data_IF_921219108776
#
_entry.id   IF_921219108776
#
_cell.length_a   1.000
_cell.length_b   1.000
_cell.length_c   1.000
_cell.angle_alpha   90.00
_cell.angle_beta   90.00
_cell.angle_gamma   90.00
#
_symmetry.space_group_name_H-M   'P 1'
#
loop_
_entity.id
_entity.type
_entity.pdbx_description
1 polymer ?
#
# COMPACT_ATOMS: atom_id res chain seq x y z
N UNK A 1 -30.03 12.93 28.18
CA UNK A 1 -28.95 12.13 28.05
C UNK A 1 -27.39 12.78 28.10
N UNK A 2 -26.62 11.98 27.34
CA UNK A 2 -24.76 12.32 27.58
C UNK A 2 -25.14 13.31 26.36
N UNK A 3 -23.81 14.06 25.65
CA UNK A 3 -23.73 14.98 24.55
C UNK A 3 -22.62 14.81 23.57
N UNK A 4 -22.67 15.27 22.47
CA UNK A 4 -22.06 15.09 21.79
C UNK A 4 -20.48 15.42 21.59
N UNK A 5 -19.27 14.55 22.04
CA UNK A 5 -18.48 15.40 22.31
C UNK A 5 -16.92 15.36 21.45
N UNK A 6 -15.91 15.44 21.15
CA UNK A 6 -14.85 15.60 20.49
C UNK A 6 -13.76 15.54 21.62
N UNK A 7 -12.80 14.74 21.05
CA UNK A 7 -12.06 14.30 21.89
C UNK A 7 -10.57 14.32 21.31
N UNK A 8 -9.32 14.83 22.03
CA UNK A 8 -7.99 14.40 21.50
C UNK A 8 -7.64 12.79 21.33
N UNK A 9 -7.02 12.51 20.56
CA UNK A 9 -6.29 10.78 20.58
C UNK A 9 -5.20 11.14 21.85
N UNK A 10 -5.76 9.69 22.46
CA UNK A 10 -5.09 9.67 24.41
C UNK A 10 -5.14 10.16 25.24
N UNK A 11 -6.31 11.30 24.96
CA UNK A 11 -6.70 11.49 26.26
C UNK A 11 -8.28 10.84 26.55
N UNK A 12 -8.63 11.50 27.72
CA UNK A 12 -10.07 10.34 28.21
C UNK A 12 -11.29 11.04 27.69
N UNK A 13 -12.38 10.26 27.84
CA UNK A 13 -13.98 10.94 27.09
C UNK A 13 -14.41 10.47 28.51
N UNK A 14 -15.57 11.44 29.20
CA UNK A 14 -16.42 11.18 30.26
C UNK A 14 -18.21 11.39 29.44
N UNK A 15 -18.65 10.46 29.20
CA UNK A 15 -20.38 10.84 29.05
C UNK A 15 -20.81 10.60 30.53
N UNK A 16 -21.94 11.94 30.64
CA UNK A 16 -22.41 11.39 31.56
C UNK A 16 -24.15 11.27 31.39
N UNK A 17 -24.79 10.60 31.93
CA UNK A 17 -26.56 10.49 31.61
C UNK A 17 -27.05 10.63 33.18
N UNK A 18 -27.87 11.13 33.30
CA UNK A 18 -28.92 11.64 33.90
C UNK A 18 -30.42 10.77 33.84
N UNK A 19 -30.53 9.82 34.46
CA UNK A 19 -31.81 9.16 34.64
C UNK A 19 -32.89 8.90 35.95
N UNK A 20 -34.50 8.63 35.85
CA UNK A 20 -35.14 8.52 36.68
C UNK A 20 -35.90 7.90 36.84
N UNK A 21 -36.08 6.86 37.44
CA UNK A 21 -37.51 5.72 37.38
C UNK A 21 -37.75 5.43 38.82
N UNK A 22 -38.88 4.45 39.15
CA UNK A 22 -38.91 4.02 40.48
C UNK A 22 -40.08 2.49 39.60
N UNK A 23 -39.79 1.41 40.02
CA UNK A 23 -38.55 1.20 41.35
C UNK A 23 -37.13 1.76 40.17
N UNK A 24 -35.86 1.74 40.58
CA UNK A 24 -34.74 2.12 40.43
C UNK A 24 -34.14 1.62 39.23
N UNK A 25 -34.28 2.12 38.18
CA UNK A 25 -33.93 1.81 36.37
C UNK A 25 -32.40 0.94 36.45
N UNK A 26 -32.49 -0.27 35.85
CA UNK A 26 -31.16 -0.22 35.47
C UNK A 26 -31.09 0.12 34.34
N UNK A 27 -29.22 0.91 34.59
CA UNK A 27 -28.47 1.44 33.22
C UNK A 27 -27.66 0.67 32.93
N UNK A 28 -27.55 0.91 31.53
CA UNK A 28 -26.47 0.43 30.69
C UNK A 28 -25.89 0.97 29.96
N UNK A 29 -24.83 0.92 29.39
CA UNK A 29 -24.08 1.43 28.01
C UNK A 29 -23.50 0.31 27.18
N UNK A 30 -23.75 0.93 25.51
CA UNK A 30 -23.41 0.60 24.57
C UNK A 30 -22.81 0.58 23.75
N UNK A 31 -21.71 0.50 22.83
CA UNK A 31 -21.36 1.02 21.29
C UNK A 31 -21.63 0.06 20.33
N UNK A 32 -21.63 -0.11 19.10
CA UNK A 32 -22.01 -0.55 18.22
C UNK A 32 -22.94 -1.94 18.24
N UNK A 33 -24.18 -1.47 19.01
CA UNK A 33 -25.18 -2.54 19.70
C UNK A 33 -24.12 -3.60 21.10
N UNK A 34 -22.87 -3.57 21.35
CA UNK A 34 -22.37 -4.42 22.48
C UNK A 34 -22.82 -3.68 23.96
N UNK A 35 -23.20 -4.58 25.12
CA UNK A 35 -22.75 -3.46 26.04
C UNK A 35 -21.26 -3.68 26.57
N UNK A 36 -21.27 -2.82 26.99
CA UNK A 36 -19.60 -2.00 27.68
C UNK A 36 -20.06 -1.97 29.58
N UNK A 37 -18.94 -3.22 29.63
CA UNK A 37 -18.90 -3.32 31.11
C UNK A 37 -17.45 -2.69 31.53
N UNK A 38 -17.30 -2.47 33.00
CA UNK A 38 -16.17 -1.75 33.69
C UNK A 38 -15.11 -2.55 33.51
N UNK A 39 -14.11 -2.64 32.42
CA UNK A 39 -12.79 -2.87 32.30
C UNK A 39 -11.81 -2.60 31.87
N UNK A 40 -10.40 -2.96 31.79
CA UNK A 40 -9.20 -2.35 31.27
C UNK A 40 -9.87 -0.31 31.47
N UNK A 41 -9.95 -0.10 29.91
CA UNK A 41 -9.90 1.98 29.96
C UNK A 41 -11.23 1.88 30.10
N UNK A 42 -12.55 1.28 29.86
CA UNK A 42 -13.51 1.61 30.32
C UNK A 42 -14.13 1.73 32.03
N UNK A 43 -14.53 2.67 32.02
CA UNK A 43 -15.15 2.49 33.83
C UNK A 43 -16.76 3.51 33.50
N UNK A 44 -17.11 2.41 34.48
CA UNK A 44 -19.04 2.76 34.30
C UNK A 44 -19.11 2.73 36.10
N UNK A 45 -19.63 4.02 36.11
CA UNK A 45 -20.33 4.27 37.90
C UNK A 45 -21.42 4.79 37.69
N UNK A 46 -22.27 4.44 38.39
CA UNK A 46 -23.58 4.34 38.55
C UNK A 46 -24.44 5.42 40.13
N UNK A 47 -24.36 6.19 40.46
CA UNK A 47 -24.87 6.56 41.84
C UNK A 47 -26.21 7.54 41.17
N UNK A 48 -27.10 7.27 42.30
CA UNK A 48 -27.94 8.44 42.60
C UNK A 48 -28.73 9.12 41.49
N UNK A 49 -29.60 8.29 40.62
CA UNK A 49 -29.96 9.08 38.94
C UNK A 49 -28.91 9.30 38.47
N UNK A 50 -27.40 9.08 38.06
CA UNK A 50 -26.45 9.49 37.48
C UNK A 50 -25.59 8.40 37.05
N UNK A 51 -25.11 8.15 35.84
CA UNK A 51 -24.73 7.08 35.22
C UNK A 51 -23.12 8.06 34.21
N UNK A 52 -22.10 7.79 34.86
CA UNK A 52 -20.80 8.15 34.08
C UNK A 52 -20.17 7.25 33.54
N UNK A 53 -20.01 7.14 32.18
CA UNK A 53 -18.77 6.31 31.68
C UNK A 53 -18.09 6.81 30.86
N UNK A 54 -16.67 6.31 31.90
CA UNK A 54 -15.24 6.81 31.10
C UNK A 54 -14.73 6.11 30.54
N UNK A 55 -13.62 6.72 29.37
CA UNK A 55 -13.07 5.58 28.69
C UNK A 55 -11.57 6.78 28.19
N UNK A 56 -10.09 5.83 29.04
CA UNK A 56 -8.87 6.30 28.82
C UNK A 56 -8.12 6.00 28.35
N UNK A 57 -7.66 7.00 27.71
CA UNK A 57 -6.46 6.69 26.62
C UNK A 57 -7.37 6.34 24.66
N UNK A 58 -7.97 7.02 25.10
CA UNK A 58 -8.97 7.25 23.78
C UNK A 58 -8.14 6.89 22.21
N UNK A 59 -8.76 5.65 21.38
CA UNK A 59 -7.88 5.36 20.14
C UNK A 59 -8.56 5.72 18.96
N UNK A 60 -8.68 5.89 17.41
CA UNK A 60 -9.35 6.37 16.66
C UNK A 60 -10.12 5.20 16.49
N UNK A 61 -10.50 4.01 17.07
CA UNK A 61 -11.57 2.72 17.38
C UNK A 61 -12.58 3.40 18.31
N UNK A 62 -11.88 4.09 19.42
CA UNK A 62 -13.51 4.54 20.31
C UNK A 62 -14.11 5.55 19.80
N UNK A 63 -14.27 6.21 18.84
CA UNK A 63 -14.89 7.19 18.07
C UNK A 63 -16.65 6.35 17.65
N UNK A 64 -17.49 6.91 17.29
CA UNK A 64 -18.95 6.44 17.14
C UNK A 64 -19.69 6.77 18.13
N UNK A 65 -20.86 6.01 18.05
CA UNK A 65 -22.31 5.90 18.28
C UNK A 65 -22.39 5.49 19.73
N UNK A 66 -22.48 6.30 20.61
CA UNK A 66 -22.64 5.58 22.81
C UNK A 66 -23.90 5.70 23.02
N UNK A 67 -24.61 4.79 23.35
CA UNK A 67 -26.12 4.63 23.15
C UNK A 67 -26.10 4.52 25.23
N UNK A 68 -26.89 4.71 25.75
CA UNK A 68 -27.24 4.92 27.39
C UNK A 68 -28.32 4.10 27.37
N UNK A 69 -29.04 3.05 27.56
CA UNK A 69 -29.87 2.46 28.51
C UNK A 69 -30.31 2.29 29.51
N UNK A 70 -31.13 2.43 29.64
CA UNK A 70 -32.42 2.57 30.80
C UNK A 70 -33.55 1.62 31.08
N UNK A 71 -33.78 0.77 32.08
CA UNK A 71 -34.82 -0.33 31.88
C UNK A 71 -35.42 -0.49 33.43
N UNK A 72 -36.44 -0.31 33.61
CA UNK A 72 -37.23 -1.19 34.55
C UNK A 72 -38.64 -1.45 34.43
N UNK A 73 -39.26 -2.13 35.51
CA UNK A 73 -40.49 -3.53 34.90
C UNK A 73 -41.83 -2.58 34.36
N UNK A 74 -41.91 -1.30 34.03
CA UNK A 74 -42.84 -0.05 33.93
C UNK A 74 -42.13 0.18 32.13
N UNK A 75 -41.10 0.28 32.07
CA UNK A 75 -40.37 0.50 30.66
C UNK A 75 -39.27 0.81 30.75
N UNK A 76 -38.64 1.53 29.19
CA UNK A 76 -36.97 1.33 28.94
C UNK A 76 -37.09 2.78 28.50
N UNK A 77 -35.84 3.17 28.52
CA UNK A 77 -35.37 4.22 27.34
C UNK A 77 -34.28 4.67 26.96
N UNK A 78 -33.76 5.45 25.91
CA UNK A 78 -32.65 5.37 25.48
C UNK A 78 -32.21 6.46 24.97
N UNK A 79 -31.02 7.06 25.36
CA UNK A 79 -30.39 8.52 24.61
C UNK A 79 -29.06 7.96 24.10
N UNK A 80 -28.59 8.35 23.24
CA UNK A 80 -27.02 8.03 22.87
C UNK A 80 -26.33 9.52 22.75
N UNK A 81 -25.02 9.55 22.56
CA UNK A 81 -23.85 10.40 21.72
C UNK A 81 -22.94 10.07 21.22
N UNK A 82 -22.51 11.06 20.36
CA UNK A 82 -21.29 10.89 19.25
C UNK A 82 -20.33 11.02 19.98
N UNK A 83 -19.16 9.60 19.69
CA UNK A 83 -17.76 10.59 20.31
C UNK A 83 -16.49 10.38 18.76
N UNK A 84 -16.33 11.77 18.51
CA UNK A 84 -15.39 12.34 17.59
C UNK A 84 -13.67 12.09 18.50
N UNK A 85 -12.96 11.30 17.84
CA UNK A 85 -11.84 11.05 17.60
C UNK A 85 -10.77 11.49 17.01
N UNK A 86 -10.19 12.96 17.18
CA UNK A 86 -9.21 14.16 16.88
C UNK A 86 -7.88 13.95 17.23
N UNK A 87 -7.16 14.26 16.18
CA UNK A 87 -5.54 14.53 16.19
C UNK A 87 -4.51 14.31 15.53
N UNK A 88 -3.52 14.36 14.99
CA UNK A 88 -3.03 13.77 13.83
C UNK A 88 -3.09 12.90 13.53
N UNK A 89 -2.73 13.14 11.79
CA UNK A 89 -2.52 11.81 10.61
C UNK A 89 -1.68 10.90 11.03
N UNK A 90 -2.13 9.22 11.09
CA UNK A 90 -1.38 8.29 11.12
C UNK A 90 -0.17 8.33 10.10
N UNK A 91 0.98 7.68 9.84
CA UNK A 91 2.03 7.92 8.62
C UNK A 91 1.66 7.47 7.31
N UNK A 92 2.10 7.78 6.52
CA UNK A 92 1.60 6.72 4.83
C UNK A 92 1.97 5.41 5.61
N UNK A 93 1.14 4.63 5.07
CA UNK A 93 0.69 3.68 5.44
C UNK A 93 1.76 2.69 4.39
N UNK A 94 2.58 3.33 3.45
CA UNK A 94 3.83 1.90 2.43
C UNK A 94 5.08 2.50 2.90
N UNK A 95 5.89 2.39 2.67
CA UNK A 95 6.92 2.32 2.27
C UNK A 95 7.18 3.15 1.04
N UNK A 96 8.17 4.43 0.70
CA UNK A 96 8.08 5.58 -0.41
C UNK A 96 8.55 4.61 -1.53
N UNK A 97 7.95 4.10 -2.27
CA UNK A 97 8.80 4.22 -4.20
C UNK A 97 9.53 5.19 -4.63
N UNK A 98 10.46 4.84 -5.49
CA UNK A 98 11.61 5.68 -5.73
C UNK A 98 11.66 5.12 -6.97
N UNK A 99 11.38 6.31 -8.40
CA UNK A 99 11.34 5.69 -10.02
C UNK A 99 12.71 6.76 -10.14
N UNK A 100 13.41 6.26 -10.96
CA UNK A 100 14.45 7.00 -11.14
C UNK A 100 13.56 7.94 -13.21
N UNK A 101 14.22 9.25 -12.97
CA UNK A 101 14.31 9.90 -13.63
C UNK A 101 15.10 10.37 -14.56
N UNK A 102 15.30 11.17 -15.58
CA UNK A 102 16.78 11.38 -16.07
C UNK A 102 17.85 12.16 -15.68
N UNK A 103 17.52 13.16 -14.14
CA UNK A 103 18.28 13.96 -13.97
C UNK A 103 17.39 14.36 -12.55
N UNK A 104 16.50 13.18 -11.81
CA UNK A 104 15.56 13.30 -10.70
C UNK A 104 15.06 12.14 -10.11
N UNK A 105 15.01 12.27 -9.37
CA UNK A 105 14.05 10.96 -8.46
C UNK A 105 12.53 11.53 -8.54
N UNK A 106 11.45 10.37 -8.98
CA UNK A 106 10.26 10.61 -8.41
C UNK A 106 9.68 9.45 -7.10
N UNK A 107 9.60 10.03 -5.97
CA UNK A 107 8.71 9.50 -5.23
C UNK A 107 7.67 9.59 -4.91
N UNK A 108 7.06 8.68 -4.99
CA UNK A 108 5.72 8.55 -4.20
C UNK A 108 5.17 7.50 -2.86
N UNK A 109 3.62 7.66 -3.00
CA UNK A 109 4.17 6.95 -1.49
C UNK A 109 1.90 7.03 -1.47
N UNK A 110 1.40 6.42 -0.29
CA UNK A 110 0.12 6.04 -0.28
C UNK A 110 -0.49 6.95 1.30
N UNK A 111 -1.44 7.21 0.87
CA UNK A 111 -2.41 7.95 2.11
C UNK A 111 -1.89 7.21 3.16
N UNK A 112 -2.03 7.94 4.86
CA UNK A 112 -2.33 6.99 5.60
C UNK A 112 -3.94 6.55 6.21
N UNK A 113 -3.54 5.16 6.72
CA UNK A 113 -4.59 4.31 7.29
C UNK A 113 -5.63 5.20 8.12
N UNK A 114 -5.65 6.23 8.56
CA UNK A 114 -6.20 7.27 9.51
C UNK A 114 -5.75 8.68 9.50
N UNK A 115 -6.45 9.52 9.27
CA UNK A 115 -6.44 10.90 8.79
C UNK A 115 -6.12 11.90 10.29
N UNK A 116 -6.92 11.00 11.18
CA UNK A 116 -6.68 12.17 12.58
C UNK A 116 -8.18 12.31 12.92
N UNK A 117 -8.90 11.54 12.35
CA UNK A 117 -10.26 12.43 11.72
C UNK A 117 -10.59 13.82 11.43
N UNK A 118 -9.53 14.49 10.74
CA UNK A 118 -9.87 15.87 10.37
C UNK A 118 -8.83 15.29 8.92
N UNK A 119 -9.43 16.65 7.88
CA UNK A 119 -8.55 16.63 6.27
C UNK A 119 -7.29 16.63 6.59
N UNK A 120 -7.01 15.82 5.64
CA UNK A 120 -5.42 16.06 5.46
C UNK A 120 -5.27 17.57 4.41
N UNK A 121 -4.30 18.27 5.30
CA UNK A 121 -4.12 19.50 4.52
C UNK A 121 -2.54 19.17 3.46
N UNK A 122 -1.95 18.47 3.51
CA UNK A 122 -0.68 18.19 2.62
C UNK A 122 0.29 16.88 2.96
N UNK A 123 1.23 16.58 2.49
CA UNK A 123 2.46 15.89 2.89
C UNK A 123 3.81 16.53 2.80
N UNK A 124 4.60 16.37 3.60
CA UNK A 124 6.01 16.55 4.25
C UNK A 124 6.74 15.20 3.20
N UNK A 125 7.70 15.86 2.80
CA UNK A 125 8.63 14.82 1.77
C UNK A 125 10.24 15.48 2.28
N UNK A 126 10.82 14.13 3.24
CA UNK A 126 11.89 14.61 3.64
C UNK A 126 13.18 13.60 2.94
N UNK A 127 14.58 14.27 2.88
CA UNK A 127 15.42 13.14 1.76
C UNK A 127 16.55 13.32 2.93
N UNK A 128 17.32 12.37 2.86
CA UNK A 128 18.98 12.32 3.76
C UNK A 128 19.70 11.92 2.79
N UNK A 129 21.33 11.67 2.68
CA UNK A 129 22.22 10.76 2.02
C UNK A 129 22.57 10.05 3.12
N UNK A 130 22.69 8.60 2.04
CA UNK A 130 23.21 7.51 3.04
C UNK A 130 24.09 8.08 4.18
N UNK A 131 24.99 8.44 3.88
CA UNK A 131 26.28 8.76 4.95
C UNK A 131 26.04 9.54 6.03
N UNK A 132 24.68 10.52 5.88
CA UNK A 132 23.82 11.35 6.98
C UNK A 132 22.81 10.94 7.70
N UNK A 133 22.44 11.55 8.79
CA UNK A 133 21.80 11.24 9.43
C UNK A 133 20.62 12.58 9.56
N UNK A 134 20.95 13.56 9.14
CA UNK A 134 20.55 14.59 8.68
C UNK A 134 19.75 14.58 8.35
N UNK A 135 18.14 14.84 8.13
CA UNK A 135 16.95 15.11 7.04
C UNK A 135 16.69 16.34 6.55
N UNK A 136 16.56 16.65 5.61
CA UNK A 136 16.54 18.09 4.26
C UNK A 136 15.01 17.78 4.13
N UNK A 137 14.15 18.88 3.89
CA UNK A 137 12.99 18.71 3.60
C UNK A 137 13.34 19.03 1.63
N UNK A 138 12.69 18.09 1.05
CA UNK A 138 12.59 18.48 -0.39
C UNK A 138 11.11 19.21 -0.83
N UNK A 139 10.08 18.70 0.03
CA UNK A 139 9.00 19.39 -0.02
C UNK A 139 8.15 19.65 1.11
N UNK A 140 7.64 20.83 1.77
CA UNK A 140 6.99 20.92 2.68
C UNK A 140 5.44 21.14 2.96
N UNK A 141 4.74 21.09 1.94
CA UNK A 141 3.16 20.99 1.85
C UNK A 141 2.57 20.35 0.40
N UNK A 142 2.92 19.28 0.25
CA UNK A 142 2.57 18.33 -1.43
C UNK A 142 1.20 18.15 -1.09
N UNK A 143 0.02 18.48 -1.84
CA UNK A 143 -1.41 17.84 -2.55
C UNK A 143 -1.42 16.85 -3.04
N UNK A 144 -0.51 16.36 -3.93
CA UNK A 144 -0.12 14.86 -4.73
C UNK A 144 0.41 13.61 -3.66
N UNK A 145 0.11 12.79 -4.16
CA UNK A 145 0.65 11.19 -3.56
C UNK A 145 1.75 11.04 -4.30
N UNK A 146 2.62 11.96 -4.71
CA UNK A 146 4.42 11.64 -5.64
C UNK A 146 4.60 13.15 -5.65
N UNK A 147 5.70 13.34 -5.59
CA UNK A 147 7.16 14.68 -5.87
C UNK A 147 8.16 14.15 -6.24
N UNK A 148 8.70 14.93 -7.42
CA UNK A 148 9.84 15.00 -8.06
C UNK A 148 11.03 16.14 -7.37
N UNK A 149 11.87 15.19 -7.12
CA UNK A 149 13.41 15.59 -6.39
C UNK A 149 14.32 16.09 -7.68
N UNK A 150 14.79 16.83 -7.60
CA UNK A 150 15.75 17.70 -8.73
C UNK A 150 16.61 17.87 -7.73
N UNK A 151 18.11 18.11 -8.62
CA UNK A 151 19.63 18.21 -7.61
C UNK A 151 19.82 17.27 -7.51
N UNK A 152 19.64 16.42 -7.55
CA UNK A 152 20.48 14.78 -6.87
C UNK A 152 21.97 15.14 -7.76
N UNK A 153 23.25 14.36 -6.59
CA UNK A 153 24.27 14.66 -7.41
C UNK A 153 24.63 13.21 -7.72
N UNK A 154 24.66 13.01 -8.87
CA UNK A 154 25.71 11.53 -9.29
C UNK A 154 26.35 11.10 -8.66
N UNK A 155 26.19 9.39 -8.65
CA UNK A 155 27.18 8.63 -7.83
C UNK A 155 26.55 9.09 -6.14
N UNK A 156 25.47 10.18 -5.85
CA UNK A 156 25.56 9.85 -4.42
C UNK A 156 23.97 9.12 -4.31
N UNK A 157 24.00 8.17 -3.04
CA UNK A 157 22.32 7.58 -2.52
C UNK A 157 22.18 8.07 -1.47
N UNK A 158 20.61 8.41 -1.76
CA UNK A 158 19.57 8.85 -0.98
C UNK A 158 18.64 8.14 -0.40
N UNK A 159 17.60 8.49 1.00
CA UNK A 159 16.76 7.62 1.44
C UNK A 159 15.70 8.58 1.86
N UNK A 160 14.43 8.24 1.42
CA UNK A 160 13.24 9.73 1.76
C UNK A 160 12.11 9.12 2.79
N UNK A 161 11.65 9.88 3.07
CA UNK A 161 10.72 9.55 4.25
C UNK A 161 9.36 10.42 4.19
N UNK A 162 8.27 10.38 3.78
CA UNK A 162 6.81 11.35 3.81
C UNK A 162 5.97 11.59 5.27
N UNK A 163 5.63 12.74 5.95
CA UNK A 163 4.77 12.41 6.54
C UNK A 163 3.61 13.26 6.16
N UNK A 164 2.23 12.90 6.87
CA UNK A 164 1.21 13.40 6.97
C UNK A 164 0.77 14.59 7.29
N UNK A 165 0.03 16.10 6.77
CA UNK A 165 0.18 16.73 7.63
C UNK A 165 -1.86 17.30 7.82
N UNK A 166 -2.23 17.22 9.11
CA UNK A 166 -3.75 17.92 8.77
C UNK A 166 -3.66 18.96 10.10
N UNK A 167 -4.59 19.42 10.28
CA UNK A 167 -4.48 20.65 11.27
C UNK A 167 -4.11 20.74 13.03
N UNK A 168 -4.34 19.57 13.19
CA UNK A 168 -3.69 19.07 13.88
C UNK A 168 -1.92 18.68 14.17
N UNK A 169 -1.66 18.75 13.04
CA UNK A 169 -0.09 18.58 12.73
C UNK A 169 0.69 17.32 11.99
N UNK A 170 1.81 17.41 12.43
CA UNK A 170 2.01 16.36 11.14
C UNK A 170 2.16 14.82 12.16
N UNK A 171 1.99 13.80 11.45
CA UNK A 171 2.14 12.67 11.73
C UNK A 171 3.89 11.57 12.02
N UNK A 172 4.26 11.38 12.53
CA UNK A 172 5.42 10.22 12.15
C UNK A 172 5.76 9.62 10.91
N UNK A 173 6.98 9.75 10.98
CA UNK A 173 7.39 9.76 9.45
C UNK A 173 7.04 8.54 8.90
N UNK A 174 6.68 8.00 7.72
CA UNK A 174 6.11 6.80 6.66
C UNK A 174 7.78 5.90 7.56
N UNK A 175 7.57 4.84 6.76
CA UNK A 175 9.14 3.49 6.33
C UNK A 175 9.83 4.47 5.36
N UNK A 176 11.91 4.27 5.49
CA UNK A 176 11.87 4.84 4.83
C UNK A 176 12.19 4.21 3.52
N UNK A 177 12.64 5.22 2.35
CA UNK A 177 12.49 4.08 1.62
C UNK A 177 13.79 3.58 1.17
N UNK A 178 13.84 2.53 0.14
CA UNK A 178 15.22 1.89 -0.29
C UNK A 178 16.26 3.46 -0.63
N UNK A 179 17.52 2.67 -0.33
CA UNK A 179 18.72 4.05 -0.89
C UNK A 179 18.39 3.97 -2.47
N UNK A 180 18.43 5.20 -3.19
CA UNK A 180 18.63 5.53 -4.49
C UNK A 180 19.50 5.84 -4.65
N UNK A 181 20.04 6.22 -5.89
CA UNK A 181 21.70 6.46 -6.30
C UNK A 181 20.89 6.88 -7.93
N UNK A 182 21.43 8.39 -8.40
CA UNK A 182 21.45 8.60 -9.74
C UNK A 182 22.82 8.27 -10.23
N UNK A 183 22.87 7.48 -11.31
CA UNK A 183 23.49 7.56 -12.33
C UNK A 183 24.46 8.64 -13.26
N UNK A 184 25.51 8.55 -13.36
CA UNK A 184 26.37 9.85 -13.75
C UNK A 184 25.81 9.57 -15.31
N UNK A 185 26.27 10.76 -15.92
CA UNK A 185 26.22 10.31 -17.43
C UNK A 185 26.89 9.89 -18.04
N UNK A 186 28.10 9.10 -17.62
CA UNK A 186 29.07 8.56 -18.51
C UNK A 186 28.43 7.45 -18.50
N UNK A 187 27.78 6.92 -17.15
CA UNK A 187 27.72 5.64 -17.02
C UNK A 187 26.56 5.35 -17.79
N UNK A 188 25.48 6.39 -18.27
CA UNK A 188 24.59 6.63 -18.95
C UNK A 188 24.83 6.21 -20.45
N UNK A 189 25.80 6.78 -21.28
CA UNK A 189 27.05 6.51 -22.40
C UNK A 189 27.25 4.92 -22.42
N UNK A 190 28.12 4.62 -21.32
CA UNK A 190 28.11 3.50 -21.25
C UNK A 190 27.24 2.00 -21.72
N UNK A 191 25.99 2.81 -20.79
CA UNK A 191 24.93 2.07 -21.16
C UNK A 191 23.70 1.88 -22.53
N UNK A 192 24.23 3.36 -23.16
CA UNK A 192 23.75 3.71 -24.21
C UNK A 192 24.61 2.88 -25.56
N UNK A 193 26.52 2.87 -25.29
CA UNK A 193 26.78 2.18 -26.16
C UNK A 193 26.69 0.73 -26.13
N UNK A 194 26.71 0.27 -24.85
CA UNK A 194 26.27 -1.14 -24.45
C UNK A 194 24.79 -1.33 -25.32
N UNK A 195 23.78 -0.87 -25.74
CA UNK A 195 22.82 -1.01 -25.78
C UNK A 195 23.09 -0.36 -27.57
N UNK A 196 23.87 -0.18 -27.84
CA UNK A 196 24.09 0.55 -29.32
C UNK A 196 25.23 -0.79 -30.11
N UNK A 197 26.21 -1.21 -29.13
CA UNK A 197 27.04 -2.38 -29.68
C UNK A 197 26.06 -3.87 -28.77
N UNK A 198 25.24 -3.24 -28.43
CA UNK A 198 24.22 -4.64 -28.24
C UNK A 198 23.10 -4.48 -29.63
N UNK A 199 22.49 -3.38 -30.66
CA UNK A 199 22.26 -4.15 -31.23
C UNK A 199 22.50 -4.20 -32.69
N UNK A 200 24.36 -4.80 -32.21
CA UNK A 200 25.27 -5.63 -33.79
C UNK A 200 24.63 -7.11 -33.58
N UNK A 201 24.22 -7.72 -32.11
CA UNK A 201 23.76 -8.55 -32.23
C UNK A 201 22.20 -9.03 -32.50
N UNK A 202 22.46 -10.96 -33.26
CA UNK A 202 21.04 -10.21 -34.40
C UNK A 202 19.96 -10.73 -33.18
N UNK A 203 19.17 -10.11 -33.26
CA UNK A 203 17.86 -10.17 -32.24
C UNK A 203 17.06 -11.27 -32.45
N UNK A 204 17.55 -11.83 -31.18
CA UNK A 204 16.84 -13.16 -30.98
C UNK A 204 15.05 -12.99 -30.63
N UNK A 205 14.79 -13.42 -31.89
CA UNK A 205 13.36 -14.24 -31.32
C UNK A 205 13.00 -14.86 -30.76
N UNK A 206 12.20 -14.70 -29.49
CA UNK A 206 12.11 -15.40 -28.64
C UNK A 206 11.43 -16.21 -29.25
N UNK A 207 11.54 -17.87 -29.27
CA UNK A 207 11.23 -19.12 -29.52
C UNK A 207 10.45 -20.20 -28.31
N UNK A 208 9.87 -20.71 -28.53
CA UNK A 208 9.31 -22.04 -27.77
C UNK A 208 10.33 -23.06 -27.34
N UNK A 209 10.92 -23.04 -26.42
CA UNK A 209 12.27 -23.76 -25.63
C UNK A 209 11.37 -25.23 -24.83
N UNK A 210 12.02 -26.08 -25.08
CA UNK A 210 11.27 -27.44 -24.13
C UNK A 210 11.30 -26.72 -22.90
N UNK A 211 9.98 -27.37 -22.30
CA UNK A 211 9.98 -26.90 -20.85
C UNK A 211 10.53 -27.74 -19.44
N UNK A 212 11.28 -28.89 -19.81
CA UNK A 212 12.27 -29.27 -19.26
C UNK A 212 13.89 -28.53 -18.69
N UNK A 213 14.20 -27.44 -19.36
CA UNK A 213 14.79 -26.67 -19.38
C UNK A 213 14.21 -25.27 -18.60
N UNK A 214 13.23 -25.23 -18.46
CA UNK A 214 12.95 -23.97 -17.47
C UNK A 214 13.32 -24.09 -16.09
N UNK A 215 13.02 -25.03 -15.50
CA UNK A 215 13.92 -26.01 -13.90
C UNK A 215 15.06 -25.56 -13.98
N UNK A 216 15.88 -25.77 -14.97
CA UNK A 216 17.20 -25.54 -15.12
C UNK A 216 17.63 -24.06 -15.38
N UNK A 217 16.88 -23.17 -15.32
CA UNK A 217 17.36 -21.88 -15.72
C UNK A 217 16.82 -21.05 -14.73
N UNK A 218 15.34 -21.05 -14.00
CA UNK A 218 14.69 -20.45 -13.17
C UNK A 218 14.19 -21.14 -11.47
N UNK A 219 14.30 -20.28 -11.12
CA UNK A 219 13.41 -20.94 -9.55
C UNK A 219 12.17 -20.41 -9.43
N UNK A 220 11.35 -21.04 -9.11
CA UNK A 220 9.86 -20.45 -8.76
C UNK A 220 9.70 -20.28 -7.48
N UNK A 221 9.48 -18.81 -7.03
CA UNK A 221 8.66 -18.53 -6.09
C UNK A 221 7.42 -18.19 -5.71
N UNK A 222 7.05 -17.49 -4.88
CA UNK A 222 5.44 -16.98 -4.44
C UNK A 222 4.68 -16.55 -5.55
N UNK A 223 3.50 -17.14 -5.59
CA UNK A 223 2.60 -16.51 -7.03
C UNK A 223 2.01 -15.00 -6.79
N UNK A 224 2.17 -14.82 -7.73
CA UNK A 224 1.90 -13.11 -7.87
C UNK A 224 0.35 -12.71 -8.38
N UNK A 225 -0.41 -13.55 -8.83
CA UNK A 225 -1.46 -13.58 -8.64
C UNK A 225 -2.19 -14.72 -9.87
N UNK A 226 -3.38 -14.73 -10.16
CA UNK A 226 -4.23 -16.00 -10.90
C UNK A 226 -5.39 -15.05 -11.78
N UNK A 227 -5.21 -15.23 -12.92
CA UNK A 227 -6.20 -14.87 -13.79
C UNK A 227 -6.57 -16.24 -14.62
N UNK A 228 -7.49 -15.97 -15.23
CA UNK A 228 -8.81 -16.86 -15.93
C UNK A 228 -7.77 -18.19 -16.90
N UNK A 229 -6.72 -17.24 -17.50
CA UNK A 229 -6.00 -18.09 -18.55
C UNK A 229 -4.56 -18.55 -17.81
N UNK A 230 -4.34 -18.44 -16.05
CA UNK A 230 -3.20 -18.90 -15.99
C UNK A 230 -3.10 -18.19 -14.90
N UNK A 231 -1.42 -18.76 -13.93
CA UNK A 231 -0.94 -18.13 -12.58
C UNK A 231 0.31 -17.29 -13.35
N UNK A 232 0.64 -16.36 -12.25
CA UNK A 232 1.50 -15.70 -12.02
C UNK A 232 3.36 -15.79 -11.02
N UNK A 233 4.24 -16.35 -11.28
CA UNK A 233 4.94 -16.53 -10.52
C UNK A 233 5.97 -15.94 -10.46
N UNK A 234 6.33 -15.16 -9.03
CA UNK A 234 7.80 -14.81 -9.29
C UNK A 234 9.13 -15.56 -9.21
N UNK A 235 9.70 -15.58 -10.26
CA UNK A 235 11.03 -15.97 -10.62
C UNK A 235 12.38 -15.50 -10.44
N UNK A 236 13.37 -16.24 -10.13
CA UNK A 236 14.82 -15.86 -10.36
C UNK A 236 15.84 -16.55 -11.16
N UNK A 237 16.27 -16.08 -12.05
CA UNK A 237 17.20 -16.92 -13.52
C UNK A 237 18.76 -16.76 -12.13
N UNK A 238 18.61 -18.73 -12.32
CA UNK A 238 19.36 -19.19 -11.36
C UNK A 238 21.13 -18.65 -11.82
N UNK A 239 21.66 -18.45 -13.10
CA UNK A 239 22.22 -17.56 -13.35
C UNK A 239 22.40 -16.32 -13.28
N UNK A 240 21.47 -15.50 -13.75
CA UNK A 240 22.07 -13.65 -12.96
C UNK A 240 21.46 -13.20 -11.91
N UNK A 241 20.53 -14.01 -11.31
CA UNK A 241 20.06 -13.60 -9.75
C UNK A 241 18.84 -12.38 -10.60
N UNK A 242 18.82 -12.36 -11.16
CA UNK A 242 17.40 -11.22 -11.50
C UNK A 242 16.25 -11.89 -11.51
N UNK A 243 15.17 -10.94 -10.84
CA UNK A 243 13.67 -11.38 -10.36
C UNK A 243 12.63 -11.00 -12.06
N UNK A 244 12.22 -12.06 -11.81
CA UNK A 244 11.21 -11.99 -12.97
C UNK A 244 10.00 -12.86 -13.18
N UNK A 245 9.07 -12.18 -13.95
CA UNK A 245 7.75 -13.02 -13.63
C UNK A 245 7.56 -14.34 -15.03
N UNK A 246 7.07 -15.19 -14.24
CA UNK A 246 6.53 -16.28 -14.81
C UNK A 246 5.12 -16.37 -15.09
N UNK A 247 4.25 -16.17 -16.28
CA UNK A 247 3.57 -16.47 -16.52
C UNK A 247 2.92 -18.09 -16.83
N UNK A 248 2.33 -18.73 -16.59
CA UNK A 248 1.89 -20.02 -16.44
C UNK A 248 0.66 -19.90 -17.56
N UNK A 249 0.34 -20.19 -18.89
CA UNK A 249 -1.04 -20.43 -19.37
C UNK A 249 -1.16 -21.59 -19.98
N UNK A 250 -2.40 -22.34 -19.14
CA UNK A 250 -2.88 -23.87 -19.30
C UNK A 250 -3.63 -24.12 -20.87
N UNK A 251 -2.87 -24.68 -21.51
CA UNK A 251 -3.13 -25.23 -22.99
C UNK A 251 -3.38 -26.83 -22.76
N UNK A 252 -5.18 -26.75 -22.68
CA UNK A 252 -5.43 -27.89 -22.64
C UNK A 252 -5.96 -28.23 -24.24
N UNK A 253 -6.21 -27.57 -25.11
CA UNK A 253 -6.74 -28.08 -26.69
C UNK A 253 -5.44 -27.17 -27.41
N UNK A 254 -5.56 -27.64 -28.80
CA UNK A 254 -4.37 -27.27 -29.82
C UNK A 254 -4.72 -25.96 -29.93
N UNK A 255 -5.56 -25.38 -30.15
CA UNK A 255 -6.29 -24.12 -30.45
C UNK A 255 -5.67 -23.08 -29.07
N UNK A 256 -5.51 -23.65 -28.25
CA UNK A 256 -5.19 -22.74 -27.08
C UNK A 256 -3.39 -22.49 -27.00
N UNK A 257 -2.40 -23.62 -27.74
CA UNK A 257 -1.02 -23.37 -27.87
C UNK A 257 -1.13 -22.54 -29.34
N UNK A 258 -1.73 -22.18 -30.40
CA UNK A 258 -1.67 -21.91 -31.38
C UNK A 258 -2.19 -20.12 -30.82
N UNK A 259 -3.23 -20.04 -29.91
CA UNK A 259 -3.54 -18.36 -29.43
C UNK A 259 -1.98 -17.81 -28.39
N UNK A 260 -1.69 -18.40 -27.97
CA UNK A 260 -0.14 -18.65 -26.90
C UNK A 260 1.10 -17.97 -28.24
N UNK A 261 1.14 -18.57 -28.51
CA UNK A 261 2.08 -18.52 -29.97
C UNK A 261 1.54 -17.41 -31.10
N UNK A 262 0.49 -16.80 -31.29
CA UNK A 262 0.14 -15.21 -31.39
C UNK A 262 0.90 -14.25 -30.65
N UNK A 263 0.49 -14.34 -29.44
CA UNK A 263 0.88 -13.60 -28.08
C UNK A 263 2.45 -13.69 -27.92
N UNK A 264 2.97 -14.61 -27.80
CA UNK A 264 4.65 -14.62 -28.60
C UNK A 264 4.91 -13.89 -29.58
N UNK A 265 4.09 -14.05 -30.92
CA UNK A 265 4.79 -13.36 -31.90
C UNK A 265 4.31 -11.93 -32.14
N UNK A 266 3.73 -11.29 -31.46
CA UNK A 266 3.33 -10.29 -30.75
C UNK A 266 3.88 -9.78 -29.76
N UNK A 267 4.46 -10.13 -28.93
CA UNK A 267 5.39 -9.48 -28.03
C UNK A 267 6.62 -10.01 -28.38
N UNK A 268 7.47 -10.40 -30.01
CA UNK A 268 8.39 -10.36 -30.26
C UNK A 268 8.74 -9.09 -31.57
N UNK A 269 7.32 -8.43 -32.19
CA UNK A 269 7.35 -7.81 -32.76
C UNK A 269 7.35 -6.05 -32.19
N UNK A 270 6.45 -6.41 -30.99
CA UNK A 270 6.38 -5.19 -30.35
C UNK A 270 7.48 -5.06 -29.00
N UNK A 271 8.66 -5.14 -29.07
CA UNK A 271 9.59 -4.96 -28.62
C UNK A 271 10.11 -3.72 -28.30
N UNK A 272 9.77 -2.92 -26.89
CA UNK A 272 9.94 -1.65 -26.73
C UNK A 272 10.67 -1.89 -25.49
N UNK A 273 11.42 -0.21 -24.80
CA UNK A 273 11.47 -0.33 -24.04
C UNK A 273 10.78 0.06 -22.69
N UNK A 274 9.37 0.68 -23.27
CA UNK A 274 7.96 0.82 -22.49
C UNK A 274 6.65 -0.20 -22.52
N UNK A 275 7.39 -0.91 -22.88
CA UNK A 275 6.58 -2.07 -23.00
C UNK A 275 6.85 -3.19 -22.11
N UNK A 276 5.96 -4.10 -21.43
CA UNK A 276 6.35 -5.53 -20.91
C UNK A 276 7.20 -6.44 -22.12
N UNK A 277 8.18 -6.82 -21.99
CA UNK A 277 9.09 -7.61 -22.65
C UNK A 277 9.17 -9.38 -21.99
N UNK A 278 9.08 -9.97 -23.29
CA UNK A 278 9.55 -11.03 -23.17
C UNK A 278 10.92 -11.93 -23.16
N UNK A 279 11.03 -12.38 -22.38
CA UNK A 279 12.35 -12.61 -22.30
C UNK A 279 12.62 -13.66 -22.55
N UNK A 280 11.80 -15.09 -22.49
CA UNK A 280 12.01 -16.67 -22.84
C UNK A 280 10.45 -17.33 -23.13
N UNK A 281 10.29 -18.16 -23.81
CA UNK A 281 9.42 -18.86 -23.55
C UNK A 281 9.57 -20.42 -23.66
N UNK A 282 8.28 -21.14 -22.77
CA UNK A 282 8.99 -22.82 -22.35
C UNK A 282 7.29 -23.39 -22.80
N UNK A 283 7.42 -24.45 -23.51
CA UNK A 283 6.57 -25.52 -24.05
C UNK A 283 6.49 -26.84 -22.99
N UNK A 284 5.26 -26.83 -22.30
CA UNK A 284 4.99 -28.20 -21.48
C UNK A 284 3.77 -28.54 -22.18
N UNK A 285 3.82 -30.19 -21.68
CA UNK A 285 2.66 -31.09 -22.28
C UNK A 285 1.19 -30.72 -21.67
N UNK A 286 1.54 -29.33 -20.56
CA UNK A 286 -0.15 -29.16 -20.48
C UNK A 286 -0.27 -27.25 -20.30
N UNK A 287 1.23 -26.72 -20.20
CA UNK A 287 0.85 -25.50 -20.23
C UNK A 287 1.70 -24.59 -21.17
N UNK A 288 2.02 -23.61 -21.38
CA UNK A 288 3.16 -22.71 -21.83
C UNK A 288 3.89 -21.50 -20.95
N UNK A 289 5.01 -21.35 -20.64
CA UNK A 289 5.21 -20.52 -19.69
C UNK A 289 5.87 -19.30 -20.20
N UNK A 290 5.50 -18.30 -20.05
CA UNK A 290 6.10 -16.77 -20.37
C UNK A 290 6.74 -16.34 -19.52
N UNK A 291 8.20 -15.78 -19.71
CA UNK A 291 9.15 -15.25 -18.87
C UNK A 291 8.80 -13.69 -19.37
N UNK A 292 8.80 -12.92 -18.55
CA UNK A 292 8.81 -11.60 -18.90
C UNK A 292 9.54 -10.74 -17.74
N UNK A 293 9.73 -9.69 -17.91
CA UNK A 293 10.46 -8.52 -16.92
C UNK A 293 9.61 -8.31 -15.45
N UNK A 294 10.17 -8.53 -14.50
CA UNK A 294 9.15 -8.38 -12.63
C UNK A 294 8.85 -7.07 -12.89
N UNK A 295 7.50 -6.57 -13.15
CA UNK A 295 7.12 -5.25 -12.71
C UNK A 295 6.53 -5.00 -11.53
N UNK A 296 6.90 -3.91 -10.78
CA UNK A 296 6.57 -3.78 -9.42
C UNK A 296 5.11 -3.04 -9.59
N UNK A 297 4.00 -3.22 -8.66
CA UNK A 297 2.49 -2.94 -8.85
C UNK A 297 2.70 -1.54 -8.83
N UNK A 298 3.65 -0.43 -8.53
CA UNK A 298 3.26 0.85 -9.23
C UNK A 298 3.63 1.09 -10.89
N UNK A 299 4.61 0.38 -11.01
CA UNK A 299 5.41 0.11 -12.75
C UNK A 299 3.98 -0.79 -13.15
N UNK A 300 3.39 -1.29 -12.96
CA UNK A 300 2.39 -1.90 -13.72
C UNK A 300 1.25 -1.10 -14.44
N UNK A 301 0.99 -0.22 -13.51
CA UNK A 301 -0.06 1.04 -14.00
C UNK A 301 0.31 1.81 -14.77
N UNK A 302 1.32 2.15 -15.41
CA UNK A 302 2.38 2.91 -16.37
C UNK A 302 2.19 2.36 -17.82
N UNK A 303 2.26 0.98 -17.52
CA UNK A 303 2.69 -0.04 -18.76
C UNK A 303 1.66 -0.60 -19.24
N UNK A 304 0.37 -0.83 -18.47
CA UNK A 304 -0.85 -1.66 -19.17
C UNK A 304 -2.28 -0.75 -18.79
N UNK A 305 -2.84 -0.55 -19.99
CA UNK A 305 -3.79 -0.35 -20.21
C UNK A 305 -5.35 -1.42 -20.53
N UNK A 306 -5.37 -2.32 -19.90
CA UNK A 306 -6.31 -3.57 -19.85
C UNK A 306 -6.88 -4.33 -18.61
N UNK A 307 -8.13 -4.34 -18.57
CA UNK A 307 -9.15 -4.78 -17.79
C UNK A 307 -9.13 -5.75 -17.54
N UNK A 308 -9.30 -6.33 -16.32
CA UNK A 308 -9.72 -7.67 -15.48
C UNK A 308 -8.18 -8.58 -15.00
N UNK A 309 -7.58 -7.97 -14.48
CA UNK A 309 -6.35 -8.54 -13.26
C UNK A 309 -6.43 -7.70 -11.84
N UNK A 310 -6.55 -8.84 -10.81
CA UNK A 310 -6.14 -9.45 -9.45
C UNK A 310 -5.65 -9.37 -9.32
N UNK A 311 -4.57 -8.44 -8.69
CA UNK A 311 -3.26 -9.04 -7.61
C UNK A 311 -3.72 -9.35 -6.34
N UNK A 312 -3.33 -10.36 -5.86
CA UNK A 312 -3.73 -11.26 -4.68
C UNK A 312 -2.89 -10.21 -3.62
#
# INVERSE_FOLDING_TARGET
GPSDTTVMRGDRVLLKATYRGSPEPHVRWLKAGRELRTEGRVQIVSRDGVSCLTVSAITADDSGKYVVSVENIHGADCHFASVAVEGPPEPPAARPSVSRGPDCATVAWSSPAYDGGCVLTGYRVEMRTTDSQDWSVVADRCHSLSHVVRGLTPGQSYIFRVRAENIHGASDSSAESFPFTLDSADRREEELEAEQEGEEGTLMQVSLEPGEQFLQRYSVHEELGKGRYGVVHKVTDLRTQHTMAAKFVRCIKKQDREKVQEEIDIMNCLRHPKLLQLVAAFENPKDIVMIMEYISGGELFERVVADDFTLT
#
